data_IF_366753595737
#
_entry.id   IF_366753595737
#
_cell.length_a   1.000
_cell.length_b   1.000
_cell.length_c   1.000
_cell.angle_alpha   90.00
_cell.angle_beta   90.00
_cell.angle_gamma   90.00
#
_symmetry.space_group_name_H-M   'P 1'
#
loop_
_entity.id
_entity.type
_entity.pdbx_description
1 polymer ?
#
# COMPACT_ATOMS: atom_id res chain seq x y z
N UNK A 1 -4.99 19.51 4.75
CA UNK A 1 -4.02 18.62 3.98
C UNK A 1 -4.84 17.20 3.64
N UNK A 2 -4.87 17.11 2.81
CA UNK A 2 -5.92 15.91 2.06
C UNK A 2 -4.48 14.62 1.72
N UNK A 3 -4.22 14.19 3.06
CA UNK A 3 -4.03 12.66 2.97
C UNK A 3 -4.26 11.44 2.36
N UNK A 4 -3.13 11.37 0.99
CA UNK A 4 -2.83 10.57 0.27
C UNK A 4 -2.62 8.81 0.39
N UNK A 5 -3.17 7.77 0.52
CA UNK A 5 -2.54 6.74 0.76
C UNK A 5 -2.23 5.84 -0.67
N UNK A 6 -1.73 4.72 -0.57
CA UNK A 6 -1.00 4.05 -1.68
C UNK A 6 -0.91 2.47 -1.24
N UNK A 7 -1.82 2.11 -1.99
CA UNK A 7 -1.82 0.06 -1.28
C UNK A 7 -0.90 -0.90 -2.39
N UNK A 8 -0.31 -1.12 -1.49
CA UNK A 8 0.53 -2.64 -1.89
C UNK A 8 -0.18 -3.56 -2.71
N UNK A 9 0.37 -4.45 -3.56
CA UNK A 9 0.15 -5.85 -4.21
C UNK A 9 -1.27 -6.52 -3.94
N UNK A 10 -0.60 -6.46 -2.43
CA UNK A 10 -1.42 -7.51 -1.71
C UNK A 10 -2.35 -6.78 -0.48
N UNK A 11 -2.67 -6.03 -0.95
CA UNK A 11 -3.76 -4.62 -0.35
C UNK A 11 -4.72 -5.19 -0.94
N UNK A 12 -6.33 -5.88 -0.68
CA UNK A 12 -7.25 -6.17 -1.12
C UNK A 12 -8.28 -4.87 -1.42
N UNK A 13 -8.75 -5.02 -3.13
CA UNK A 13 -9.97 -3.87 -3.38
C UNK A 13 -11.26 -3.56 -2.05
N UNK A 14 -11.44 -4.42 -1.10
CA UNK A 14 -12.63 -3.83 -0.18
C UNK A 14 -11.19 -3.07 0.27
N UNK A 15 -10.14 -3.06 1.00
CA UNK A 15 -9.89 -2.06 1.89
C UNK A 15 -9.21 -0.67 1.10
N UNK A 16 -9.11 -0.86 0.05
CA UNK A 16 -8.90 0.05 -0.93
C UNK A 16 -10.09 1.33 -1.25
N UNK A 17 -10.99 0.37 -1.81
CA UNK A 17 -12.21 1.42 -1.92
C UNK A 17 -12.96 1.72 -0.43
N UNK A 18 -12.82 1.15 0.71
CA UNK A 18 -13.18 1.34 1.76
C UNK A 18 -11.93 3.40 1.87
N UNK A 19 -11.20 2.92 1.99
CA UNK A 19 -10.41 3.96 2.26
C UNK A 19 -10.42 5.48 1.75
N UNK A 20 -11.10 4.94 -0.12
CA UNK A 20 -11.79 5.62 -0.97
C UNK A 20 -13.15 6.27 -0.25
N UNK A 21 -13.80 5.83 -0.25
CA UNK A 21 -15.28 5.81 0.69
C UNK A 21 -15.09 6.77 1.79
N UNK A 22 -14.37 6.91 2.69
CA UNK A 22 -14.33 7.32 3.59
C UNK A 22 -13.68 9.20 2.80
N UNK A 23 -13.31 9.21 1.96
CA UNK A 23 -12.53 10.64 1.05
C UNK A 23 -11.48 10.99 1.28
N UNK A 24 -10.38 9.94 1.38
CA UNK A 24 -9.53 10.23 0.90
C UNK A 24 -8.59 9.95 -0.54
N UNK A 25 -7.61 10.65 -0.86
CA UNK A 25 -6.84 9.96 -2.03
C UNK A 25 -6.56 8.97 -1.99
N UNK A 26 -6.72 7.88 -2.67
CA UNK A 26 -5.87 6.77 -2.57
C UNK A 26 -5.60 5.97 -4.17
N UNK A 27 -4.22 5.26 -4.05
CA UNK A 27 -3.59 5.17 -5.29
C UNK A 27 -3.31 3.29 -5.16
N UNK A 28 -3.31 2.73 -5.79
CA UNK A 28 -2.71 0.88 -5.65
C UNK A 28 -0.73 0.90 -6.73
N UNK A 29 -0.48 -0.33 -6.39
CA UNK A 29 0.46 -0.96 -7.63
C UNK A 29 -0.20 -1.45 -8.62
N UNK A 30 -1.84 -2.02 -8.14
CA UNK A 30 -2.82 -2.53 -9.25
C UNK A 30 -3.13 -1.81 -10.26
N UNK A 31 -3.37 -0.26 -9.84
CA UNK A 31 -3.85 1.12 -10.27
C UNK A 31 -3.15 0.97 -11.56
N UNK A 32 -1.35 1.16 -11.18
CA UNK A 32 -0.31 1.96 -11.78
C UNK A 32 0.22 1.07 -12.74
N UNK A 33 -0.47 -0.95 -12.59
CA UNK A 33 0.93 -1.38 -13.32
C UNK A 33 2.17 -1.72 -13.17
N UNK A 34 2.18 -1.62 -11.39
CA UNK A 34 3.95 -1.35 -11.42
C UNK A 34 4.12 -3.03 -10.58
N UNK A 35 3.45 -3.77 -11.39
CA UNK A 35 3.82 -5.03 -10.23
C UNK A 35 5.34 -5.30 -10.03
N UNK A 36 5.14 -5.97 -9.27
CA UNK A 36 7.46 -6.32 -8.92
C UNK A 36 7.70 -5.16 -8.32
N UNK A 37 8.12 -3.84 -8.46
CA UNK A 37 8.35 -2.74 -7.83
C UNK A 37 9.00 -3.21 -6.65
N UNK A 38 10.09 -2.62 -7.06
CA UNK A 38 11.53 -2.75 -5.87
C UNK A 38 10.86 -1.98 -4.87
N UNK A 39 10.96 -2.39 -3.86
CA UNK A 39 11.03 -1.72 -2.27
C UNK A 39 11.63 0.34 -2.59
N UNK A 40 12.99 -0.15 -2.73
CA UNK A 40 13.70 1.51 -2.74
C UNK A 40 13.12 2.28 -3.92
N UNK A 41 12.53 1.50 -5.12
CA UNK A 41 11.96 2.25 -6.32
C UNK A 41 10.69 3.28 -5.88
N UNK A 42 9.77 1.82 -4.64
CA UNK A 42 8.33 2.20 -4.89
C UNK A 42 8.32 3.43 -3.94
N UNK A 43 9.43 3.48 -2.58
CA UNK A 43 9.73 4.63 -1.83
C UNK A 43 10.16 5.76 -2.53
N UNK A 44 10.63 6.09 -3.45
CA UNK A 44 10.89 7.23 -4.34
C UNK A 44 9.66 7.76 -4.88
N UNK A 45 8.89 7.16 -5.39
CA UNK A 45 7.23 7.10 -5.73
C UNK A 45 6.87 7.94 -4.98
N UNK A 46 6.70 7.11 -3.67
CA UNK A 46 5.94 7.58 -2.63
C UNK A 46 6.08 8.76 -2.49
N UNK A 47 7.38 9.21 -2.60
CA UNK A 47 7.85 10.44 -1.78
C UNK A 47 7.97 11.58 -2.29
N UNK A 48 7.79 11.50 -4.20
CA UNK A 48 8.03 12.34 -4.75
C UNK A 48 6.14 12.64 -5.14
N UNK A 49 5.23 11.74 -4.96
CA UNK A 49 4.11 12.06 -4.86
C UNK A 49 3.39 12.06 -3.79
N UNK A 50 4.09 12.24 -2.37
CA UNK A 50 3.55 12.64 -1.04
C UNK A 50 2.65 11.28 -0.54
N UNK A 51 2.54 9.93 -0.87
CA UNK A 51 1.81 8.95 -0.43
C UNK A 51 2.27 8.59 0.89
N UNK A 52 1.23 8.06 2.18
CA UNK A 52 1.48 7.33 3.00
C UNK A 52 1.77 5.66 2.16
N UNK A 53 2.61 4.93 2.16
CA UNK A 53 2.18 3.29 2.31
C UNK A 53 1.67 2.80 3.27
N UNK A 54 0.48 1.58 2.34
CA UNK A 54 -0.42 0.75 2.97
C UNK A 54 0.35 -0.62 2.51
N UNK A 55 0.90 -1.64 3.27
CA UNK A 55 1.01 -2.88 3.27
C UNK A 55 1.27 -3.70 4.13
N UNK A 56 1.37 -5.27 4.10
CA UNK A 56 1.47 -6.48 4.59
C UNK A 56 3.49 -6.72 4.64
N UNK A 57 3.92 -6.14 3.76
CA UNK A 57 5.62 -6.48 3.60
C UNK A 57 6.12 -5.83 4.44
N UNK A 58 6.73 -6.51 5.75
CA UNK A 58 7.66 -6.55 6.83
C UNK A 58 9.01 -6.15 6.66
N UNK A 59 9.59 -6.28 5.34
CA UNK A 59 10.78 -5.98 5.24
C UNK A 59 11.02 -4.61 5.21
N UNK A 60 9.77 -3.50 5.14
CA UNK A 60 10.15 -2.33 5.73
C UNK A 60 10.34 -1.94 7.23
N UNK A 61 10.05 -3.06 7.61
CA UNK A 61 10.61 -2.69 8.88
C UNK A 61 12.24 -2.83 9.81
N UNK A 62 12.60 -3.31 8.55
CA UNK A 62 13.95 -3.56 8.60
C UNK A 62 14.83 -2.65 7.84
N UNK A 63 14.39 -2.74 7.01
CA UNK A 63 15.92 -1.41 5.60
C UNK A 63 14.98 0.02 6.24
N UNK A 64 16.37 0.82 5.88
CA UNK A 64 16.28 1.63 6.54
C UNK A 64 15.88 2.32 5.09
N UNK A 65 14.81 2.85 4.79
CA UNK A 65 14.48 3.95 3.92
C UNK A 65 14.03 5.50 4.82
N UNK A 66 14.49 6.57 3.84
CA UNK A 66 13.94 7.98 4.24
C UNK A 66 12.63 8.00 3.74
N UNK A 67 11.62 7.98 4.10
CA UNK A 67 10.23 8.19 3.92
C UNK A 67 9.76 9.83 4.21
N UNK A 68 9.18 10.40 3.84
CA UNK A 68 8.27 11.84 3.83
C UNK A 68 6.83 11.24 4.57
N UNK A 69 6.13 10.75 4.14
CA UNK A 69 4.66 10.71 4.55
C UNK A 69 4.44 9.68 5.67
N UNK A 70 5.09 8.75 5.21
CA UNK A 70 5.00 7.28 6.70
C UNK A 70 5.21 6.28 5.67
N UNK A 71 5.15 4.56 6.62
CA UNK A 71 4.40 3.43 5.90
C UNK A 71 3.67 2.60 6.77
N UNK A 72 2.84 2.21 7.07
CA UNK A 72 1.34 1.87 7.55
C UNK A 72 1.43 0.30 6.64
N UNK A 73 1.85 -0.11 8.49
CA UNK A 73 2.40 -2.24 8.05
C UNK A 73 1.51 -2.70 8.81
N UNK A 74 0.10 -3.12 8.20
CA UNK A 74 -0.95 -3.95 8.81
C UNK A 74 0.07 -5.13 9.22
N UNK A 75 -0.33 -5.43 10.39
CA UNK A 75 0.32 -6.64 11.02
C UNK A 75 -0.63 -7.27 11.53
N UNK A 76 -2.08 -8.51 10.66
CA UNK A 76 -3.19 -8.69 11.29
C UNK A 76 -2.87 -10.21 10.66
N UNK A 77 -2.90 -11.65 11.54
CA UNK A 77 -3.51 -13.06 10.63
C UNK A 77 -4.67 -12.75 10.05
N UNK A 78 -4.45 -13.25 9.21
CA UNK A 78 -5.34 -12.71 7.99
C UNK A 78 -6.34 -13.97 7.89
N UNK A 79 -7.85 -13.86 8.48
CA UNK A 79 -8.92 -14.61 8.31
C UNK A 79 -8.88 -14.83 6.60
N UNK A 80 -8.48 -16.30 6.39
CA UNK A 80 -7.94 -16.76 5.07
C UNK A 80 -9.08 -16.34 3.97
N UNK A 81 -10.03 -16.10 4.38
CA UNK A 81 -11.56 -16.12 3.74
C UNK A 81 -11.61 -14.55 2.82
N UNK A 82 -11.00 -13.76 3.79
CA UNK A 82 -11.04 -11.93 2.77
C UNK A 82 -9.94 -12.03 1.63
N UNK A 83 -8.56 -12.47 2.26
CA UNK A 83 -7.10 -12.74 1.62
C UNK A 83 -6.78 -13.42 0.43
N UNK A 84 -7.42 -14.24 0.60
CA UNK A 84 -7.28 -15.79 -0.45
C UNK A 84 -8.84 -15.46 -1.47
N UNK A 85 -8.63 -14.94 -2.49
CA UNK A 85 -9.42 -15.05 -3.97
C UNK A 85 -8.42 -15.31 -4.62
N UNK A 86 -8.91 -16.59 -5.62
CA UNK A 86 -8.21 -17.22 -6.67
C UNK A 86 -8.61 -16.10 -7.36
N UNK A 87 -6.87 -15.42 -8.07
CA UNK A 87 -7.21 -15.02 -9.61
C UNK A 87 -7.33 -15.79 -10.28
N UNK A 88 -8.42 -15.78 -11.25
CA UNK A 88 -9.45 -16.49 -11.95
C UNK A 88 -8.89 -15.98 -13.42
#
# INVERSE_FOLDING_TARGET
>A
MKCKFFCDENITKKLHNTIKNYGFQVDSVRNRKIFGIRNGDLIALLNSENFILITFDKDFLEQKYTVRQGIIIIDVNPNRDEFTIPLF
#
